data_IF_944896164959
#
_entry.id   IF_944896164959
#
_cell.length_a   1.000
_cell.length_b   1.000
_cell.length_c   1.000
_cell.angle_alpha   90.00
_cell.angle_beta   90.00
_cell.angle_gamma   90.00
#
_symmetry.space_group_name_H-M   'P 1'
#
loop_
_entity.id
_entity.type
_entity.pdbx_description
1 polymer ?
#
# COMPACT_ATOMS: atom_id res chain seq x y z
N UNK A 1 49.02 -8.53 -7.96
CA UNK A 1 48.79 -9.92 -6.57
C UNK A 1 47.32 -9.84 -6.23
N UNK A 2 46.81 -10.38 -6.84
CA UNK A 2 45.54 -10.80 -6.10
C UNK A 2 45.03 -11.30 -4.89
N UNK A 3 45.52 -11.29 -3.60
CA UNK A 3 45.17 -12.25 -2.82
C UNK A 3 44.16 -13.04 -2.38
N UNK A 4 44.19 -14.59 -3.03
CA UNK A 4 43.08 -15.59 -2.44
C UNK A 4 42.95 -15.90 -1.33
N UNK A 5 41.47 -15.05 -0.81
CA UNK A 5 40.95 -16.04 0.32
C UNK A 5 40.78 -17.38 0.44
N UNK A 6 40.85 -18.08 1.11
CA UNK A 6 40.63 -19.50 1.09
C UNK A 6 38.70 -19.12 2.26
N UNK A 7 37.91 -19.67 1.05
CA UNK A 7 36.95 -20.50 1.28
C UNK A 7 36.64 -21.34 2.62
N UNK A 8 36.08 -20.71 3.60
CA UNK A 8 35.71 -22.11 4.69
C UNK A 8 34.74 -23.47 3.57
N UNK A 9 34.69 -24.40 4.51
CA UNK A 9 34.30 -25.76 3.46
C UNK A 9 32.63 -25.88 4.21
N UNK A 10 32.06 -25.64 3.62
CA UNK A 10 30.75 -25.56 3.49
C UNK A 10 29.86 -26.33 3.13
N UNK A 11 30.11 -27.87 3.57
CA UNK A 11 29.74 -28.79 3.21
C UNK A 11 28.65 -29.52 3.81
N UNK A 12 27.27 -28.98 4.39
CA UNK A 12 26.48 -29.68 4.77
C UNK A 12 25.26 -30.04 4.05
N UNK A 13 24.57 -31.00 3.18
CA UNK A 13 23.71 -30.83 2.02
C UNK A 13 21.99 -30.74 2.70
N UNK A 14 22.46 -31.00 3.92
CA UNK A 14 20.59 -31.30 4.68
C UNK A 14 20.39 -30.04 5.07
N UNK A 15 21.30 -29.32 5.21
CA UNK A 15 21.09 -28.14 5.94
C UNK A 15 20.38 -26.84 4.87
N UNK A 16 21.20 -26.82 3.73
CA UNK A 16 20.14 -25.63 2.63
C UNK A 16 19.16 -26.34 1.82
N UNK A 17 18.76 -27.55 2.16
CA UNK A 17 17.65 -28.13 1.64
C UNK A 17 16.50 -27.67 2.46
N UNK A 18 17.11 -27.96 4.20
CA UNK A 18 15.64 -27.57 5.24
C UNK A 18 15.49 -26.73 5.52
N UNK A 19 16.27 -25.43 4.92
CA UNK A 19 16.25 -23.76 4.92
C UNK A 19 15.54 -23.37 3.73
N UNK A 20 15.64 -23.97 2.68
CA UNK A 20 15.23 -23.92 1.25
C UNK A 20 13.54 -24.35 1.12
N UNK A 21 13.23 -25.56 1.61
CA UNK A 21 11.81 -25.71 2.19
C UNK A 21 11.09 -24.93 2.94
N UNK A 22 11.72 -25.07 4.07
CA UNK A 22 10.97 -24.07 5.06
C UNK A 22 10.81 -22.77 4.38
N UNK A 23 11.25 -22.02 3.83
CA UNK A 23 11.51 -20.49 2.90
C UNK A 23 10.20 -20.51 2.05
N UNK A 24 10.41 -21.47 1.20
CA UNK A 24 9.50 -22.03 0.25
C UNK A 24 7.87 -22.32 0.60
N UNK A 25 7.50 -23.12 1.60
CA UNK A 25 7.05 -23.12 2.28
C UNK A 25 5.96 -21.53 3.00
N UNK A 26 6.80 -20.94 3.41
CA UNK A 26 6.49 -19.54 4.10
C UNK A 26 5.66 -18.62 2.77
N UNK A 27 6.60 -18.66 1.66
CA UNK A 27 6.26 -17.64 0.63
C UNK A 27 4.75 -18.23 0.01
N UNK A 28 4.86 -19.26 0.29
CA UNK A 28 3.44 -20.50 -0.47
C UNK A 28 2.01 -19.92 0.71
N UNK A 29 2.68 -20.20 2.15
CA UNK A 29 1.60 -19.79 3.43
C UNK A 29 1.30 -18.29 3.19
N UNK A 30 2.44 -17.48 2.85
CA UNK A 30 2.10 -15.86 3.01
C UNK A 30 0.97 -15.67 1.66
N UNK A 31 1.50 -15.83 0.24
CA UNK A 31 0.70 -15.88 -0.85
C UNK A 31 -0.75 -16.42 -1.05
N UNK A 32 -0.96 -17.36 0.30
CA UNK A 32 -2.25 -17.86 0.48
C UNK A 32 -3.48 -17.10 0.90
N UNK A 33 -2.43 -16.32 2.53
CA UNK A 33 -3.36 -15.43 3.01
C UNK A 33 -3.74 -14.36 2.26
N UNK A 34 -2.83 -13.47 1.60
CA UNK A 34 -2.51 -12.63 0.56
C UNK A 34 -3.98 -12.46 -0.51
N UNK A 35 -4.23 -14.08 -1.09
CA UNK A 35 -4.93 -14.43 -1.79
C UNK A 35 -6.82 -14.58 -1.52
N UNK A 36 -6.58 -14.78 -0.34
CA UNK A 36 -8.03 -15.04 0.30
C UNK A 36 -8.24 -13.68 0.99
N UNK A 37 -7.21 -12.81 1.36
CA UNK A 37 -7.57 -11.15 1.95
C UNK A 37 -7.87 -10.25 0.33
N UNK A 38 -7.58 -10.27 -1.09
CA UNK A 38 -7.27 -9.91 -2.28
C UNK A 38 -8.91 -10.26 -2.99
N UNK A 39 -9.49 -11.53 -2.77
CA UNK A 39 -10.63 -11.82 -3.32
C UNK A 39 -11.70 -11.75 -2.44
N UNK A 40 -11.82 -11.73 -0.96
CA UNK A 40 -12.63 -10.97 0.12
C UNK A 40 -12.99 -9.84 -0.28
N UNK A 41 -11.79 -8.81 -0.27
CA UNK A 41 -11.58 -7.33 -0.70
C UNK A 41 -12.74 -7.14 -1.81
N UNK A 42 -12.37 -7.59 -3.03
CA UNK A 42 -12.50 -7.36 -4.12
C UNK A 42 -14.44 -7.54 -4.03
N UNK A 43 -15.25 -9.04 -3.75
CA UNK A 43 -16.47 -9.08 -3.62
C UNK A 43 -17.11 -8.17 -2.15
N UNK A 44 -16.43 -7.75 -1.39
CA UNK A 44 -16.86 -6.51 -0.43
C UNK A 44 -16.85 -5.19 -0.93
N UNK A 45 -15.62 -4.97 -1.54
CA UNK A 45 -15.76 -4.14 -2.09
C UNK A 45 -17.24 -3.62 -3.38
N UNK A 46 -17.32 -4.46 -3.97
CA UNK A 46 -18.68 -4.23 -5.39
C UNK A 46 -19.76 -3.95 -4.13
N UNK A 47 -20.10 -5.06 -3.07
CA UNK A 47 -21.43 -4.78 -2.37
C UNK A 47 -21.24 -3.84 -1.22
N UNK A 48 -20.17 -2.99 -0.66
CA UNK A 48 -19.61 -1.96 -0.28
C UNK A 48 -20.70 -0.52 -1.10
N UNK A 49 -19.48 -0.21 -2.31
CA UNK A 49 -20.32 0.31 -3.44
C UNK A 49 -22.01 0.37 -4.06
N UNK A 50 -22.53 -0.68 -3.86
CA UNK A 50 -24.04 -0.99 -4.20
C UNK A 50 -24.82 -0.76 -3.20
N UNK A 51 -23.78 -0.79 -2.06
CA UNK A 51 -25.65 -0.53 -0.76
C UNK A 51 -24.71 1.05 -0.19
N UNK A 52 -23.76 1.57 -0.66
CA UNK A 52 -23.48 3.32 -0.26
C UNK A 52 -24.11 3.76 -1.64
N UNK A 53 -24.03 3.54 -2.97
CA UNK A 53 -24.95 4.03 -3.43
C UNK A 53 -26.55 3.98 -3.39
N UNK A 54 -27.46 3.23 -2.76
CA UNK A 54 -28.43 3.09 -2.53
C UNK A 54 -28.69 3.81 -1.00
N UNK A 55 -27.94 4.21 -0.29
CA UNK A 55 -28.30 4.47 1.10
C UNK A 55 -27.96 5.80 0.73
N UNK A 56 -26.33 6.45 -0.23
CA UNK A 56 -26.13 8.10 -0.33
C UNK A 56 -27.50 8.40 -1.40
N UNK A 57 -27.92 7.88 -2.33
CA UNK A 57 -28.63 8.81 -3.48
C UNK A 57 -27.39 8.40 -4.65
N UNK A 58 -27.92 9.05 -5.48
CA UNK A 58 -26.89 9.34 -6.54
C UNK A 58 -26.19 10.42 -6.65
N UNK A 59 -26.59 11.73 -5.84
CA UNK A 59 -26.31 13.13 -5.84
C UNK A 59 -24.69 12.72 -5.32
N UNK A 60 -25.08 12.32 -3.48
CA UNK A 60 -24.16 12.21 -2.44
C UNK A 60 -23.01 11.22 -2.96
N UNK A 61 -23.60 10.20 -3.47
CA UNK A 61 -22.61 9.11 -3.94
C UNK A 61 -21.67 9.55 -4.75
N UNK A 62 -22.03 10.89 -5.80
CA UNK A 62 -21.37 11.49 -6.87
C UNK A 62 -20.63 12.39 -5.85
N UNK A 63 -21.11 12.98 -5.02
CA UNK A 63 -19.87 14.13 -4.44
C UNK A 63 -18.63 13.61 -3.84
N UNK A 64 -19.49 12.08 -3.03
CA UNK A 64 -18.61 11.45 -2.38
C UNK A 64 -17.06 11.24 -3.14
N UNK A 65 -17.29 10.41 -4.39
CA UNK A 65 -16.63 9.80 -5.27
C UNK A 65 -15.88 10.74 -5.72
N UNK A 66 -16.15 12.51 -6.26
CA UNK A 66 -14.86 13.33 -6.59
C UNK A 66 -14.51 13.61 -5.61
N UNK A 67 -15.41 14.01 -4.17
CA UNK A 67 -14.12 14.35 -2.80
C UNK A 67 -12.77 13.50 -2.90
N UNK A 68 -13.73 12.08 -2.68
CA UNK A 68 -12.49 11.03 -2.30
C UNK A 68 -11.60 11.20 -4.19
N UNK A 69 -11.71 11.45 -5.41
CA UNK A 69 -11.27 11.38 -6.16
C UNK A 69 -9.59 12.66 -6.23
N UNK A 70 -10.37 13.96 -5.16
CA UNK A 70 -9.13 14.86 -5.17
C UNK A 70 -8.17 14.35 -4.16
N UNK A 71 -8.46 13.40 -3.45
CA UNK A 71 -8.01 12.86 -2.12
C UNK A 71 -6.98 11.58 -2.64
N UNK A 72 -7.53 10.96 -3.45
CA UNK A 72 -6.91 9.92 -3.90
C UNK A 72 -5.38 10.36 -5.03
N UNK A 73 -5.25 11.87 -5.12
CA UNK A 73 -4.33 11.81 -5.84
C UNK A 73 -3.39 11.99 -5.33
N UNK A 74 -3.41 12.06 -3.79
CA UNK A 74 -2.24 12.09 -2.77
C UNK A 74 -1.75 10.63 -2.24
N UNK A 75 -2.55 9.86 -2.71
CA UNK A 75 -2.45 8.34 -2.16
C UNK A 75 -1.46 7.44 -3.21
N UNK A 76 -0.67 8.23 -4.09
CA UNK A 76 0.53 7.75 -5.15
C UNK A 76 1.20 8.04 -4.25
N UNK A 77 1.73 8.70 -3.25
CA UNK A 77 2.80 8.32 -2.28
C UNK A 77 3.34 7.25 -1.66
N UNK A 78 2.04 6.52 -1.40
CA UNK A 78 1.93 5.70 -0.29
C UNK A 78 2.53 4.30 -0.79
N UNK A 79 2.49 3.63 -2.15
CA UNK A 79 2.93 2.84 -2.47
C UNK A 79 4.51 2.89 -2.83
N UNK A 80 5.15 4.15 -3.36
CA UNK A 80 6.07 4.09 -3.25
C UNK A 80 6.99 4.22 -1.91
N UNK A 81 6.46 4.91 -1.02
CA UNK A 81 6.93 5.03 0.59
C UNK A 81 7.08 3.64 1.22
N UNK A 82 5.98 3.08 0.55
CA UNK A 82 5.67 1.47 1.48
C UNK A 82 6.82 0.70 0.67
N UNK A 83 7.00 0.75 -0.66
CA UNK A 83 8.30 -0.07 -1.32
C UNK A 83 9.49 0.49 -0.21
N UNK A 84 10.01 1.26 -0.28
CA UNK A 84 11.16 2.19 0.16
C UNK A 84 11.51 2.05 1.42
N UNK A 85 10.29 2.64 2.64
CA UNK A 85 10.80 1.73 4.05
C UNK A 85 10.76 -0.01 4.07
N UNK A 86 9.96 -0.56 3.25
CA UNK A 86 10.24 -1.90 3.62
C UNK A 86 11.36 -2.91 3.00
N UNK A 87 11.60 -1.91 1.75
CA UNK A 87 13.43 -2.12 1.11
C UNK A 87 14.20 -1.96 2.21
N UNK A 88 14.44 -1.01 2.71
CA UNK A 88 15.42 -0.28 3.87
C UNK A 88 15.15 -0.99 5.10
N UNK A 89 13.96 -1.58 5.76
CA UNK A 89 13.71 -2.08 6.61
C UNK A 89 14.49 -3.67 6.73
N UNK A 90 14.28 -3.99 5.39
CA UNK A 90 14.87 -5.72 5.10
C UNK A 90 15.88 -5.67 4.56
N UNK A 91 16.81 -4.50 4.73
CA UNK A 91 18.17 -4.37 4.27
C UNK A 91 19.07 -4.73 5.66
N UNK A 92 18.87 -3.41 6.50
CA UNK A 92 18.95 -3.43 7.49
C UNK A 92 18.90 -4.82 8.82
N UNK A 93 18.03 -4.96 8.54
CA UNK A 93 17.34 -6.38 8.74
C UNK A 93 18.51 -7.89 9.08
N UNK A 94 18.98 -7.83 7.25
CA UNK A 94 19.73 -8.99 6.99
C UNK A 94 21.01 -8.88 7.94
N UNK A 95 21.40 -7.13 8.74
CA UNK A 95 22.38 -7.41 9.58
C UNK A 95 22.16 -7.98 10.47
N UNK A 96 21.10 -8.48 10.87
CA UNK A 96 21.06 -9.10 12.30
C UNK A 96 20.96 -7.79 13.97
N UNK A 97 21.09 -6.65 13.86
CA UNK A 97 21.34 -5.47 14.23
C UNK A 97 20.22 -5.19 14.26
N UNK A 98 19.35 -4.91 15.62
CA UNK A 98 18.08 -4.19 15.50
C UNK A 98 18.07 -3.00 15.92
N UNK A 99 19.21 -2.43 16.43
CA UNK A 99 19.37 -0.61 16.49
C UNK A 99 19.06 -0.46 15.02
N UNK A 100 19.68 -0.90 14.36
CA UNK A 100 19.81 -0.21 12.59
C UNK A 100 18.41 -0.41 12.14
N UNK A 101 17.87 -1.70 12.42
CA UNK A 101 16.45 -1.39 12.05
C UNK A 101 15.85 -0.64 13.04
N UNK A 102 15.71 -0.36 14.34
CA UNK A 102 14.84 0.79 14.76
C UNK A 102 15.21 2.20 14.27
N UNK A 103 16.75 2.40 13.61
CA UNK A 103 17.24 3.36 13.47
C UNK A 103 16.19 3.77 11.91
N UNK A 104 15.96 3.11 11.13
CA UNK A 104 15.32 3.23 9.70
C UNK A 104 14.09 3.31 10.20
N UNK A 105 13.55 2.51 11.16
CA UNK A 105 11.90 2.88 11.34
C UNK A 105 11.82 4.36 11.86
N UNK A 106 12.35 4.79 12.79
CA UNK A 106 12.14 5.63 12.74
C UNK A 106 12.49 6.60 12.44
N UNK A 107 13.74 6.75 11.45
CA UNK A 107 14.01 7.64 10.07
C UNK A 107 12.55 7.90 9.22
N UNK A 108 12.08 6.69 8.96
CA UNK A 108 10.93 6.47 8.08
C UNK A 108 9.72 7.50 8.60
N UNK A 109 9.36 7.35 10.16
CA UNK A 109 8.35 7.96 10.67
C UNK A 109 8.83 9.20 10.30
N UNK A 110 9.71 9.69 10.59
CA UNK A 110 10.24 10.83 10.39
C UNK A 110 9.88 11.64 9.20
N UNK A 111 10.00 11.01 7.97
CA UNK A 111 10.07 10.98 6.81
C UNK A 111 8.54 11.09 5.89
N UNK A 112 8.02 10.31 7.10
CA UNK A 112 6.61 10.49 6.48
C UNK A 112 5.55 11.72 7.05
N UNK A 113 5.75 11.99 8.28
CA UNK A 113 5.58 13.32 9.14
C UNK A 113 5.97 14.12 8.19
N UNK A 114 7.19 14.61 7.63
CA UNK A 114 7.46 15.88 6.60
C UNK A 114 6.16 15.75 5.36
N UNK A 115 5.99 14.25 4.80
CA UNK A 115 5.29 14.53 4.15
C UNK A 115 3.54 14.46 4.20
N UNK A 116 3.36 14.18 5.82
CA UNK A 116 2.05 14.82 5.90
C UNK A 116 2.03 16.13 6.24
N UNK A 117 2.87 16.30 6.31
CA UNK A 117 2.77 18.69 6.20
C UNK A 117 2.88 18.92 5.21
N UNK A 118 3.44 18.36 4.05
CA UNK A 118 3.16 18.44 2.46
C UNK A 118 2.22 18.31 1.78
N UNK A 119 1.73 17.24 2.12
CA UNK A 119 0.59 16.66 1.51
C UNK A 119 -0.79 17.94 1.81
N UNK A 120 -0.74 17.92 3.48
CA UNK A 120 -1.73 19.20 4.01
C UNK A 120 -1.63 19.60 3.77
N UNK A 121 -0.38 20.54 3.31
CA UNK A 121 -0.66 22.39 2.86
C UNK A 121 -1.29 22.02 1.64
N UNK A 122 -1.00 21.15 0.34
CA UNK A 122 -1.03 21.21 -0.66
C UNK A 122 -2.53 20.65 -0.66
N UNK A 123 -3.21 20.08 0.35
CA UNK A 123 -4.58 19.34 0.19
C UNK A 123 -5.40 20.99 0.77
N UNK A 124 -4.77 21.71 1.67
CA UNK A 124 -5.80 22.61 2.52
C UNK A 124 -5.74 24.05 1.04
N UNK A 125 -4.17 24.43 0.65
CA UNK A 125 -4.43 25.34 -0.39
C UNK A 125 -5.15 24.63 -1.81
N UNK A 126 -4.34 24.12 -2.58
CA UNK A 126 -4.76 23.46 -4.17
C UNK A 126 -6.10 22.61 -4.04
N UNK A 127 -6.21 21.65 -2.99
CA UNK A 127 -7.12 20.74 -3.06
C UNK A 127 -8.58 21.49 -2.53
N UNK A 128 -8.23 22.09 -1.76
CA UNK A 128 -9.45 23.31 -1.21
C UNK A 128 -9.97 24.17 -1.83
N UNK A 129 -8.85 24.64 -2.73
CA UNK A 129 -9.73 25.82 -4.15
C UNK A 129 -10.35 24.83 -5.18
N UNK A 130 -9.54 23.83 -5.28
CA UNK A 130 -9.76 23.27 -6.71
C UNK A 130 -11.42 22.92 -6.40
N UNK A 131 -11.87 22.07 -5.06
CA UNK A 131 -13.13 21.73 -4.23
C UNK A 131 -13.79 22.84 -4.77
N UNK A 132 -13.86 23.95 -3.85
CA UNK A 132 -14.69 25.01 -3.95
C UNK A 132 -14.94 25.56 -5.38
N UNK A 133 -14.03 26.03 -6.59
CA UNK A 133 -14.04 27.13 -7.15
C UNK A 133 -14.07 25.75 -8.92
N UNK A 134 -13.90 24.59 -8.91
CA UNK A 134 -13.73 23.70 -10.07
C UNK A 134 -14.80 23.12 -9.91
N UNK A 135 -14.83 22.11 -9.36
CA UNK A 135 -15.95 21.12 -9.27
C UNK A 135 -17.40 21.63 -9.51
N UNK A 136 -18.31 21.37 -9.87
CA UNK A 136 -19.64 21.44 -9.95
C UNK A 136 -20.55 20.84 -8.92
N UNK A 137 -20.81 21.50 -7.43
CA UNK A 137 -21.54 21.11 -6.59
C UNK A 137 -22.46 21.83 -6.10
N UNK A 138 -23.53 21.00 -6.05
CA UNK A 138 -25.27 21.71 -5.33
C UNK A 138 -24.69 22.72 -4.63
N UNK A 139 -25.13 23.76 -4.26
CA UNK A 139 -24.76 25.08 -3.35
C UNK A 139 -25.27 24.26 -2.26
N UNK A 140 -26.41 23.74 -1.69
CA UNK A 140 -27.24 23.33 -0.43
C UNK A 140 -26.09 22.08 -0.27
N UNK A 141 -25.41 21.33 -0.76
CA UNK A 141 -24.34 20.32 -0.77
C UNK A 141 -22.73 20.93 -0.36
N UNK A 142 -22.39 21.78 -0.59
CA UNK A 142 -21.26 22.26 -0.86
C UNK A 142 -20.35 22.34 1.04
N UNK A 143 -21.40 22.54 2.16
CA UNK A 143 -21.07 22.46 3.11
C UNK A 143 -20.40 20.84 3.80
N UNK A 144 -21.33 20.01 3.23
CA UNK A 144 -21.32 18.73 3.64
C UNK A 144 -20.04 17.99 3.02
N UNK A 145 -19.92 18.57 1.39
CA UNK A 145 -18.94 18.37 0.70
C UNK A 145 -17.11 18.92 1.12
N UNK A 146 -17.30 20.33 1.56
CA UNK A 146 -16.28 20.46 2.24
C UNK A 146 -16.00 19.83 3.58
N UNK A 147 -17.47 19.06 4.39
CA UNK A 147 -16.82 18.70 5.27
C UNK A 147 -15.96 17.19 5.22
N UNK A 148 -16.82 16.50 4.16
CA UNK A 148 -16.02 15.11 3.73
C UNK A 148 -14.57 15.35 3.47
N UNK A 149 -14.68 16.39 2.79
CA UNK A 149 -13.14 16.44 2.16
C UNK A 149 -12.15 16.82 3.48
N UNK A 150 -12.59 17.27 4.63
CA UNK A 150 -11.62 17.29 5.76
C UNK A 150 -11.44 16.14 6.48
N UNK A 151 -12.60 15.48 6.43
CA UNK A 151 -12.80 13.81 6.54
C UNK A 151 -11.67 12.77 5.66
N UNK A 152 -11.95 13.29 4.56
CA UNK A 152 -10.97 12.33 3.65
C UNK A 152 -9.63 12.54 3.76
N UNK A 153 -9.34 14.02 3.70
CA UNK A 153 -8.13 14.42 4.15
C UNK A 153 -7.17 13.56 4.60
N UNK A 154 -8.24 13.31 6.33
CA UNK A 154 -7.08 13.19 7.91
C UNK A 154 -7.54 11.51 7.53
N UNK A 155 -8.27 10.63 6.88
CA UNK A 155 -8.13 9.23 6.76
C UNK A 155 -6.70 9.48 5.55
N UNK A 156 -6.62 10.30 4.65
CA UNK A 156 -5.17 9.81 3.75
C UNK A 156 -4.21 10.25 4.81
N UNK A 157 -3.98 11.44 5.56
CA UNK A 157 -2.78 11.36 6.61
C UNK A 157 -2.96 10.30 7.61
N UNK A 158 -3.73 9.54 7.98
CA UNK A 158 -3.54 8.57 8.63
C UNK A 158 -2.98 7.58 7.63
N UNK A 159 -3.39 7.37 6.65
CA UNK A 159 -2.63 6.22 5.91
C UNK A 159 -1.20 6.27 5.43
N UNK A 160 -1.24 7.51 5.23
CA UNK A 160 0.58 7.68 5.18
C UNK A 160 1.42 7.37 6.16
N UNK A 161 0.67 7.73 7.99
CA UNK A 161 1.87 7.39 9.03
C UNK A 161 1.39 5.65 8.94
N UNK A 162 0.41 5.63 8.51
CA UNK A 162 0.61 3.52 8.79
C UNK A 162 1.46 2.80 7.81
N UNK A 163 2.20 3.38 7.01
CA UNK A 163 3.22 3.34 6.34
C UNK A 163 4.21 2.20 7.08
N UNK A 164 5.34 3.24 7.62
CA UNK A 164 6.33 2.08 8.61
C UNK A 164 5.74 1.31 9.37
N UNK A 165 4.50 1.34 9.88
CA UNK A 165 3.71 0.12 10.60
C UNK A 165 3.76 -0.85 9.68
N UNK A 166 3.10 -0.63 8.87
CA UNK A 166 3.00 -1.99 7.48
C UNK A 166 4.26 -2.47 7.13
N UNK A 167 4.83 -1.96 6.80
CA UNK A 167 6.71 -2.24 6.19
C UNK A 167 7.21 -2.99 7.40
N UNK A 168 7.40 -2.86 8.62
CA UNK A 168 7.63 -3.52 9.96
C UNK A 168 7.17 -4.78 9.48
N UNK A 169 5.74 -4.75 9.70
CA UNK A 169 5.10 -6.20 9.54
C UNK A 169 5.01 -7.23 8.43
N UNK A 170 5.39 -6.30 6.74
CA UNK A 170 5.89 -7.15 5.77
C UNK A 170 6.97 -7.69 5.87
N UNK A 171 8.52 -6.56 6.32
CA UNK A 171 9.84 -7.15 6.26
C UNK A 171 9.67 -8.03 6.90
N UNK A 172 9.10 -8.32 8.38
CA UNK A 172 8.93 -9.49 9.26
C UNK A 172 8.54 -10.82 8.62
N UNK A 173 7.62 -10.56 7.73
CA UNK A 173 6.91 -11.67 6.70
C UNK A 173 5.66 -12.60 7.43
N UNK A 174 5.47 -11.21 8.36
CA UNK A 174 4.14 -11.65 9.17
C UNK A 174 3.17 -11.17 8.39
N UNK A 175 2.88 -11.79 7.18
CA UNK A 175 1.74 -11.91 6.20
C UNK A 175 0.47 -12.62 6.43
N UNK A 176 0.62 -13.21 7.52
CA UNK A 176 -1.24 -14.09 8.09
C UNK A 176 -1.39 -13.00 8.75
N UNK A 177 -0.81 -12.18 9.84
CA UNK A 177 -1.27 -10.49 10.42
C UNK A 177 -1.92 -9.72 9.53
N UNK A 178 -0.84 -9.42 8.60
CA UNK A 178 -1.10 -8.23 7.46
C UNK A 178 -2.25 -8.36 6.81
N UNK A 179 -2.71 -10.13 6.17
CA UNK A 179 -4.04 -10.05 5.56
C UNK A 179 -4.79 -9.93 6.71
N UNK A 180 -5.29 -10.96 8.31
CA UNK A 180 -6.00 -10.79 9.08
C UNK A 180 -6.54 -8.80 9.27
N UNK A 181 -5.38 -8.09 9.40
CA UNK A 181 -5.94 -6.53 9.41
C UNK A 181 -6.45 -6.16 8.03
N UNK A 182 -6.41 -6.53 6.75
CA UNK A 182 -6.97 -6.26 5.97
C UNK A 182 -8.67 -6.56 5.86
N UNK A 183 -8.85 -7.98 6.55
CA UNK A 183 -9.79 -8.57 6.65
C UNK A 183 -10.52 -7.89 7.17
N UNK A 184 -10.08 -7.60 8.51
CA UNK A 184 -10.74 -6.55 9.76
C UNK A 184 -11.29 -5.35 9.06
N UNK A 185 -10.16 -4.58 8.30
CA UNK A 185 -11.08 -3.19 7.80
C UNK A 185 -11.89 -3.78 7.01
N UNK A 186 -11.81 -4.32 5.97
CA UNK A 186 -13.22 -4.86 5.41
C UNK A 186 -14.22 -5.08 5.86
N UNK A 187 -13.82 -5.76 7.03
CA UNK A 187 -15.47 -6.45 7.78
C UNK A 187 -15.54 -4.66 8.71
N UNK A 188 -14.94 -3.98 9.08
CA UNK A 188 -15.07 -3.03 9.51
C UNK A 188 -16.37 -1.60 8.72
N UNK A 189 -15.32 -1.82 7.26
CA UNK A 189 -15.62 -0.65 6.25
C UNK A 189 -17.66 -1.47 5.82
N UNK A 190 -17.95 -2.58 5.83
CA UNK A 190 -19.33 -3.41 5.84
C UNK A 190 -19.85 -2.83 7.26
N UNK A 191 -19.76 -3.18 8.10
CA UNK A 191 -20.06 -2.48 9.48
C UNK A 191 -21.11 -1.50 9.70
N UNK A 192 -20.11 -0.59 8.61
CA UNK A 192 -20.22 0.83 8.60
C UNK A 192 -21.22 1.41 7.63
N UNK A 193 -21.33 0.52 6.96
CA UNK A 193 -21.91 0.43 5.85
C UNK A 193 -23.80 -0.28 6.34
N UNK A 194 -23.96 -0.83 6.56
CA UNK A 194 -24.88 -1.83 7.77
C UNK A 194 -25.19 -0.60 8.89
N UNK A 195 -24.25 0.38 9.14
CA UNK A 195 -24.80 1.27 10.85
C UNK A 195 -25.27 2.57 9.72
N UNK A 196 -24.71 2.83 8.80
CA UNK A 196 -25.49 3.83 7.98
C UNK A 196 -27.01 3.51 7.23
N UNK A 197 -27.08 2.46 6.90
CA UNK A 197 -28.42 2.32 6.40
C UNK A 197 -29.45 2.29 7.06
N UNK A 198 -29.05 2.38 8.86
CA UNK A 198 -29.91 2.27 10.31
C UNK A 198 -30.26 4.18 10.40
N UNK A 199 -29.53 4.59 9.96
CA UNK A 199 -29.05 6.07 10.45
C UNK A 199 -30.15 7.27 9.54
N UNK A 200 -31.46 7.53 10.39
CA UNK A 200 -32.24 8.41 9.62
C UNK A 200 -32.16 9.70 10.06
N UNK A 201 -31.41 10.49 11.13
CA UNK A 201 -31.49 11.40 11.74
C UNK A 201 -30.59 12.66 11.45
N UNK A 202 -29.50 11.94 10.84
CA UNK A 202 -28.00 12.79 10.50
C UNK A 202 -27.89 12.38 8.84
N UNK A 203 -26.95 14.16 8.58
CA UNK A 203 -26.15 14.02 7.10
C UNK A 203 -25.62 12.61 6.96
N UNK A 204 -26.09 11.83 6.18
CA UNK A 204 -25.73 10.38 5.44
C UNK A 204 -23.98 10.67 5.27
N UNK A 205 -24.14 11.72 4.38
CA UNK A 205 -22.96 11.61 3.55
C UNK A 205 -21.53 11.99 4.48
N UNK A 206 -22.20 12.77 5.15
CA UNK A 206 -21.10 13.58 6.78
C UNK A 206 -20.77 12.07 7.35
N UNK A 207 -21.82 11.20 7.92
CA UNK A 207 -21.82 10.38 8.58
C UNK A 207 -21.27 9.44 7.78
N UNK A 208 -21.21 8.91 7.30
CA UNK A 208 -20.50 8.30 6.36
C UNK A 208 -18.72 8.27 6.11
N UNK A 209 -18.51 9.60 6.06
CA UNK A 209 -17.49 10.18 6.11
C UNK A 209 -16.65 9.73 7.10
N UNK A 210 -17.66 10.22 8.65
CA UNK A 210 -17.07 10.04 9.94
C UNK A 210 -16.98 8.79 10.71
N UNK A 211 -17.85 7.66 9.87
CA UNK A 211 -17.27 6.21 10.02
C UNK A 211 -16.53 5.28 9.07
N UNK A 212 -16.33 6.43 7.81
CA UNK A 212 -14.85 5.26 7.70
C UNK A 212 -13.72 5.84 7.96
N UNK A 213 -13.11 7.24 9.17
CA UNK A 213 -12.28 8.08 9.55
C UNK A 213 -12.20 7.05 10.83
N UNK A 214 -13.11 6.85 11.65
CA UNK A 214 -13.38 5.62 12.83
C UNK A 214 -12.62 4.67 12.51
N UNK A 215 -12.70 3.53 11.08
CA UNK A 215 -12.08 2.46 11.02
C UNK A 215 -10.98 3.16 10.24
N UNK A 216 -10.32 4.08 9.52
CA UNK A 216 -9.23 3.96 9.26
C UNK A 216 -8.54 4.21 10.87
N UNK A 217 -9.02 4.90 11.76
CA UNK A 217 -8.19 4.63 13.21
C UNK A 217 -7.97 3.96 13.90
N UNK A 218 -9.37 3.13 13.73
CA UNK A 218 -9.19 1.72 14.82
C UNK A 218 -7.84 0.98 13.66
N UNK A 219 -8.26 0.66 12.25
CA UNK A 219 -7.19 0.25 12.06
C UNK A 219 -5.21 0.25 12.24
N UNK A 220 -5.08 1.91 12.14
CA UNK A 220 -3.91 2.64 12.68
C UNK A 220 -3.78 2.07 13.95
N UNK A 221 -4.48 1.76 14.76
CA UNK A 221 -3.99 1.39 16.22
C UNK A 221 -3.10 0.09 16.40
N UNK A 222 -4.74 -0.67 15.40
CA UNK A 222 -4.35 -2.10 15.41
C UNK A 222 -2.66 -2.37 15.03
N UNK A 223 -2.49 -1.70 14.10
CA UNK A 223 -0.93 -1.53 13.28
C UNK A 223 0.44 -1.13 14.45
N UNK A 224 -0.26 0.01 15.07
CA UNK A 224 0.92 0.64 16.53
C UNK A 224 0.77 -0.35 17.10
N UNK A 225 -0.58 -1.22 17.58
CA UNK A 225 -0.20 -1.77 18.92
C UNK A 225 0.67 -3.27 18.50
N UNK A 226 -0.07 -3.93 17.30
CA UNK A 226 0.90 -4.77 16.98
C UNK A 226 2.52 -4.67 16.93
N UNK A 227 2.63 -3.59 15.84
CA UNK A 227 4.24 -3.57 16.26
C UNK A 227 5.13 -2.93 16.89
N UNK A 228 4.25 -2.35 18.11
CA UNK A 228 4.69 -1.85 19.48
C UNK A 228 5.01 -3.64 20.18
N UNK A 229 3.94 -4.24 20.23
CA UNK A 229 3.81 -5.29 21.31
C UNK A 229 5.01 -6.59 20.43
N UNK A 230 5.19 -6.84 19.44
CA UNK A 230 5.86 -7.99 18.58
C UNK A 230 7.24 -7.45 17.79
N UNK A 231 7.83 -5.94 17.89
CA UNK A 231 8.82 -5.44 17.56
C UNK A 231 9.44 -4.50 18.96
N UNK A 232 8.92 -4.70 20.18
CA UNK A 232 9.97 -3.86 21.25
C UNK A 232 10.58 -2.89 21.00
N UNK A 233 11.94 -3.57 20.71
CA UNK A 233 13.15 -2.87 20.28
C UNK A 233 13.34 -2.24 19.09
N UNK A 234 12.97 -2.86 17.83
CA UNK A 234 12.84 -2.20 16.64
C UNK A 234 12.30 -1.01 16.54
N UNK A 235 10.53 -1.26 17.19
CA UNK A 235 9.76 0.14 17.06
C UNK A 235 9.62 0.76 18.63
N UNK A 236 10.61 0.37 19.26
CA UNK A 236 10.91 1.92 19.86
C UNK A 236 10.91 3.34 19.23
N UNK A 237 10.32 4.09 19.50
CA UNK A 237 10.60 5.72 19.44
C UNK A 237 11.59 6.22 19.56
N UNK A 238 12.56 6.51 18.59
CA UNK A 238 14.30 7.39 19.23
C UNK A 238 14.22 8.64 18.47
N UNK A 239 14.71 9.69 18.90
CA UNK A 239 14.49 10.86 17.86
C UNK A 239 16.37 10.32 16.88
N UNK A 240 16.25 9.82 16.01
CA UNK A 240 17.99 9.55 15.48
C UNK A 240 17.79 11.38 14.23
N UNK A 241 18.85 11.98 14.77
CA UNK A 241 19.44 13.08 13.32
C UNK A 241 20.69 12.70 12.41
N UNK A 242 20.37 11.41 11.53
CA UNK A 242 21.33 10.78 10.43
C UNK A 242 20.62 11.45 9.28
N UNK A 243 20.96 12.51 8.98
CA UNK A 243 21.36 13.45 7.39
C UNK A 243 21.16 12.48 6.41
N UNK A 244 22.26 11.71 6.63
CA UNK A 244 22.85 11.16 5.32
C UNK A 244 21.57 9.97 4.98
N UNK A 245 21.44 9.17 5.75
CA UNK A 245 20.19 7.65 5.99
C UNK A 245 19.27 8.11 5.28
N UNK A 246 18.45 9.58 5.92
CA UNK A 246 17.01 10.24 5.55
C UNK A 246 16.98 10.53 4.27
N UNK A 247 18.47 11.01 3.70
CA UNK A 247 18.88 11.59 2.19
C UNK A 247 18.77 10.77 1.08
N UNK A 248 19.25 9.49 1.66
CA UNK A 248 19.42 8.05 0.67
C UNK A 248 17.78 7.70 0.56
N UNK A 249 17.23 7.75 1.88
CA UNK A 249 15.85 7.38 1.68
C UNK A 249 15.16 8.23 1.30
N UNK A 250 14.95 9.69 1.30
CA UNK A 250 14.54 10.62 0.57
C UNK A 250 14.68 10.24 -0.79
N UNK A 251 16.01 10.20 -1.72
CA UNK A 251 16.45 10.50 -2.77
C UNK A 251 16.07 8.50 -3.41
N UNK A 252 16.08 7.60 -2.71
CA UNK A 252 15.45 6.58 -3.35
C UNK A 252 14.08 6.40 -3.78
N UNK A 253 13.28 7.36 -2.95
CA UNK A 253 11.78 7.46 -2.80
C UNK A 253 11.34 8.21 -3.75
N UNK A 254 12.01 9.34 -4.09
CA UNK A 254 11.81 10.32 -5.02
C UNK A 254 12.17 9.70 -6.83
N UNK A 255 13.14 8.96 -6.63
CA UNK A 255 13.09 8.01 -7.86
C UNK A 255 12.20 7.14 -8.39
N UNK A 256 12.35 6.50 -7.30
CA UNK A 256 10.58 4.96 -7.18
C UNK A 256 9.56 6.19 -7.83
N UNK A 257 9.08 7.55 -7.16
CA UNK A 257 8.17 8.41 -7.42
C UNK A 257 8.24 8.53 -9.12
N UNK A 258 9.47 9.33 -9.68
CA UNK A 258 9.59 9.53 -10.78
C UNK A 258 9.10 8.35 -12.22
N UNK A 259 9.15 7.34 -11.55
CA UNK A 259 9.08 5.40 -12.12
C UNK A 259 7.41 5.75 -12.34
N UNK A 260 6.88 6.11 -10.82
CA UNK A 260 5.24 5.88 -10.94
C UNK A 260 5.05 7.00 -11.97
N UNK A 261 5.10 8.06 -11.46
CA UNK A 261 4.63 9.41 -12.39
C UNK A 261 5.02 8.66 -14.07
N UNK A 262 5.92 8.26 -14.31
CA UNK A 262 6.18 8.07 -15.69
C UNK A 262 5.15 6.71 -16.24
N UNK A 263 5.18 5.54 -15.46
CA UNK A 263 3.88 4.57 -16.19
C UNK A 263 2.43 5.04 -15.58
N UNK A 264 2.06 5.84 -15.21
CA UNK A 264 0.69 6.41 -14.75
C UNK A 264 0.85 7.51 -16.28
N UNK A 265 1.26 8.42 -16.50
CA UNK A 265 1.08 9.40 -17.97
C UNK A 265 1.83 8.41 -19.18
N UNK A 266 2.17 7.19 -19.19
CA UNK A 266 2.28 6.28 -19.78
C UNK A 266 0.83 5.62 -20.32
N UNK A 267 0.44 4.99 -19.37
CA UNK A 267 -1.43 4.50 -19.15
C UNK A 267 -2.33 5.32 -19.96
N UNK A 268 -2.19 6.40 -18.85
CA UNK A 268 -3.21 7.93 -19.19
C UNK A 268 -2.89 8.22 -20.69
N UNK A 269 -1.71 8.67 -20.66
CA UNK A 269 -1.39 8.76 -22.46
C UNK A 269 -1.77 7.97 -23.15
N UNK A 270 -1.69 6.83 -23.35
CA UNK A 270 -2.01 5.88 -24.42
C UNK A 270 -3.96 5.84 -24.31
N UNK A 271 -4.54 5.98 -23.20
CA UNK A 271 -5.75 6.26 -23.01
C UNK A 271 -6.05 7.15 -23.65
N UNK A 272 -5.52 8.50 -23.46
CA UNK A 272 -6.00 9.71 -24.62
C UNK A 272 -5.99 9.61 -25.53
N UNK A 273 -4.37 9.03 -25.90
CA UNK A 273 -4.22 9.13 -27.74
C UNK A 273 -5.28 8.35 -28.25
N UNK A 274 -5.42 6.68 -27.47
CA UNK A 274 -6.44 5.83 -28.12
C UNK A 274 -8.20 6.60 -28.14
N UNK A 275 -8.20 7.68 -27.48
CA UNK A 275 -9.65 8.39 -27.63
C UNK A 275 -9.83 9.25 -28.78
N UNK A 276 -8.23 10.08 -29.16
CA UNK A 276 -8.11 11.24 -30.18
C UNK A 276 -8.30 10.40 -31.16
N UNK A 277 -7.66 9.17 -31.27
CA UNK A 277 -7.96 8.46 -32.66
C UNK A 277 -8.42 7.86 -33.21
N UNK A 278 -9.33 7.03 -32.31
CA UNK A 278 -9.71 5.89 -32.48
C UNK A 278 -11.71 5.97 -31.86
N UNK A 279 -11.52 7.52 -31.20
CA UNK A 279 -12.82 7.49 -30.78
C UNK A 279 -13.08 6.78 -29.02
N UNK A 280 -14.38 6.83 -28.62
CA UNK A 280 -14.95 6.34 -27.04
C UNK A 280 -14.97 5.20 -27.03
N UNK A 281 -15.72 4.32 -28.53
CA UNK A 281 -15.79 2.59 -28.23
C UNK A 281 -14.49 2.29 -28.10
N UNK A 282 -13.25 2.60 -28.62
CA UNK A 282 -12.21 1.71 -28.57
C UNK A 282 -11.35 2.18 -27.38
N UNK A 283 -11.99 3.21 -26.86
CA UNK A 283 -11.33 3.76 -25.42
C UNK A 283 -12.26 2.76 -24.58
N UNK A 284 -13.41 2.31 -24.66
CA UNK A 284 -14.09 1.33 -24.02
C UNK A 284 -13.53 0.34 -23.87
N UNK A 285 -13.40 -0.22 -24.70
CA UNK A 285 -12.56 -1.79 -25.41
C UNK A 285 -11.39 -1.61 -24.38
N UNK A 286 -10.31 -0.92 -24.70
CA UNK A 286 -9.08 -1.00 -24.08
C UNK A 286 -9.28 -0.39 -22.44
N UNK A 287 -10.10 0.48 -21.71
CA UNK A 287 -10.98 0.43 -20.24
C UNK A 287 -11.11 -0.68 -19.99
N UNK A 288 -12.04 -1.71 -20.65
CA UNK A 288 -11.95 -2.85 -19.98
C UNK A 288 -11.12 -3.99 -20.29
N UNK A 289 -10.01 -4.08 -21.41
CA UNK A 289 -8.81 -4.74 -21.23
C UNK A 289 -8.05 -4.73 -20.13
N UNK A 290 -7.70 -2.93 -20.28
CA UNK A 290 -6.76 -2.62 -18.60
C UNK A 290 -7.80 -3.06 -17.30
N UNK A 291 -8.82 -3.32 -17.22
CA UNK A 291 -8.85 -3.89 -16.42
C UNK A 291 -9.12 -5.21 -15.36
N UNK A 292 -8.91 -5.92 -16.98
CA UNK A 292 -8.75 -7.59 -17.24
C UNK A 292 -7.59 -7.71 -16.51
N UNK A 293 -6.43 -7.02 -17.16
CA UNK A 293 -4.99 -7.05 -17.05
C UNK A 293 -4.76 -6.84 -15.59
N UNK A 294 -5.49 -5.59 -14.59
CA UNK A 294 -5.57 -5.13 -13.64
C UNK A 294 -5.57 -6.28 -12.72
N UNK A 295 -6.93 -6.97 -12.89
CA UNK A 295 -7.22 -7.81 -11.98
C UNK A 295 -6.12 -9.42 -12.01
N UNK A 296 -5.79 -9.80 -12.93
CA UNK A 296 -4.75 -10.68 -13.58
C UNK A 296 -3.24 -10.34 -13.13
N UNK A 297 -3.00 -8.97 -12.85
CA UNK A 297 -1.65 -8.40 -12.61
C UNK A 297 -1.79 -8.48 -10.64
N UNK A 298 -2.86 -8.52 -10.07
CA UNK A 298 -3.11 -8.10 -8.35
C UNK A 298 -2.74 -9.34 -8.09
N UNK A 299 -2.97 -10.46 -8.71
CA UNK A 299 -2.60 -11.84 -8.18
C UNK A 299 -1.03 -12.14 -8.21
N UNK A 300 -0.49 -11.82 -9.35
CA UNK A 300 1.09 -11.69 -9.65
C UNK A 300 1.90 -10.65 -8.47
N UNK A 301 0.86 -9.56 -8.02
CA UNK A 301 1.27 -8.83 -7.70
C UNK A 301 1.30 -9.49 -5.86
N UNK A 302 0.23 -10.08 -5.59
CA UNK A 302 0.04 -10.56 -4.19
C UNK A 302 1.37 -11.94 -3.87
N UNK A 303 1.46 -12.23 -5.39
CA UNK A 303 2.33 -13.78 -4.77
C UNK A 303 4.10 -13.18 -4.95
N UNK A 304 4.27 -11.77 -5.51
CA UNK A 304 5.79 -11.14 -5.37
C UNK A 304 5.83 -10.43 -4.44
N UNK A 305 4.39 -9.99 -3.52
CA UNK A 305 5.28 -9.06 -2.17
C UNK A 305 5.07 -10.14 -1.60
N UNK A 306 4.55 -11.67 -1.17
CA UNK A 306 5.06 -12.14 -0.02
C UNK A 306 6.47 -12.73 -0.29
N UNK A 307 6.86 -12.48 -1.64
CA UNK A 307 8.73 -13.52 -2.05
C UNK A 307 9.76 -11.80 -1.40
N UNK A 308 9.33 -10.81 -1.92
CA UNK A 308 10.07 -9.41 -2.16
C UNK A 308 10.77 -9.84 -0.62
N UNK A 309 10.34 -9.83 0.48
CA UNK A 309 11.13 -9.79 1.93
C UNK A 309 12.34 -10.44 2.14
N UNK A 310 12.02 -11.43 1.38
CA UNK A 310 13.17 -13.05 1.52
C UNK A 310 14.22 -12.43 0.03
N UNK A 311 13.44 -11.66 -0.82
CA UNK A 311 14.57 -11.37 -2.25
C UNK A 311 15.59 -10.52 -1.49
N UNK A 312 14.90 -9.25 -0.72
CA UNK A 312 15.98 -8.12 -0.16
C UNK A 312 17.23 -8.49 0.51
N UNK A 313 16.59 -9.13 1.60
CA UNK A 313 16.86 -10.21 2.72
C UNK A 313 18.66 -10.91 2.10
N UNK A 314 17.87 -11.81 1.30
CA UNK A 314 19.13 -12.99 0.67
C UNK A 314 20.47 -12.40 0.09
N UNK A 315 19.67 -11.06 -0.80
CA UNK A 315 20.38 -10.18 -1.36
C UNK A 315 21.07 -9.04 -0.71
N UNK A 316 20.74 -8.99 0.38
CA UNK A 316 21.62 -8.06 1.65
C UNK A 316 22.47 -8.50 2.41
N UNK A 317 22.64 -9.80 2.40
CA UNK A 317 22.95 -11.20 3.30
C UNK A 317 24.23 -11.41 2.77
N UNK A 318 24.36 -10.85 0.99
CA UNK A 318 25.74 -11.49 -0.14
C UNK A 318 25.01 -13.27 0.11
N UNK A 319 23.62 -13.66 0.53
CA UNK A 319 23.72 -14.77 -0.27
C UNK A 319 23.22 -15.18 -1.92
N UNK A 320 23.86 -14.65 -2.51
CA UNK A 320 23.82 -14.95 -4.20
C UNK A 320 23.17 -15.68 -4.79
N UNK A 321 23.70 -17.19 -4.52
CA UNK A 321 23.19 -18.06 -4.83
C UNK A 321 21.51 -18.12 -4.43
N UNK A 322 21.14 -18.20 -3.45
CA UNK A 322 19.81 -18.16 -2.98
C UNK A 322 19.04 -17.01 -3.80
N UNK A 323 19.82 -15.73 -3.77
CA UNK A 323 18.87 -14.56 -4.34
C UNK A 323 18.69 -15.45 -5.79
N UNK A 324 19.77 -15.78 -6.45
CA UNK A 324 19.72 -16.13 -7.90
C UNK A 324 18.23 -17.16 -8.07
N UNK A 325 18.04 -18.17 -6.63
CA UNK A 325 16.97 -19.16 -7.07
C UNK A 325 16.01 -18.17 -7.04
N UNK A 326 15.26 -17.38 -5.84
CA UNK A 326 14.57 -16.42 -5.71
C UNK A 326 13.68 -15.61 -6.90
N UNK A 327 14.85 -15.17 -7.50
CA UNK A 327 14.97 -14.69 -8.58
C UNK A 327 14.20 -15.53 -9.80
N UNK A 328 14.84 -16.77 -10.50
CA UNK A 328 14.59 -17.36 -11.42
C UNK A 328 12.98 -18.15 -10.99
N UNK A 329 13.05 -18.77 -9.50
CA UNK A 329 11.55 -19.03 -9.39
C UNK A 329 10.39 -18.04 -9.24
N UNK A 330 10.14 -16.65 -8.71
CA UNK A 330 9.25 -15.85 -8.58
C UNK A 330 8.95 -15.33 -10.83
N UNK A 331 10.11 -15.14 -11.06
CA UNK A 331 9.95 -15.08 -12.58
C UNK A 331 8.81 -16.26 -12.93
N UNK A 332 9.52 -17.06 -12.45
CA UNK A 332 8.66 -18.83 -13.46
C UNK A 332 7.66 -18.73 -12.93
N UNK A 333 7.44 -18.60 -11.51
CA UNK A 333 5.51 -18.84 -10.99
C UNK A 333 4.89 -17.97 -11.28
N UNK A 334 5.62 -16.54 -11.56
CA UNK A 334 4.77 -15.26 -11.92
C UNK A 334 4.23 -15.32 -13.54
N UNK A 335 4.80 -15.86 -14.32
CA UNK A 335 4.85 -16.23 -15.66
C UNK A 335 3.56 -17.53 -16.12
N UNK A 336 3.57 -18.44 -14.73
CA UNK A 336 2.53 -19.47 -14.78
C UNK A 336 0.92 -18.65 -14.13
N UNK A 337 1.18 -17.98 -13.27
CA UNK A 337 0.22 -17.39 -12.97
C UNK A 337 -0.55 -16.80 -14.16
N UNK A 338 0.19 -15.61 -14.64
CA UNK A 338 0.19 -15.00 -15.60
C UNK A 338 -0.75 -15.66 -16.97
N UNK A 339 -0.22 -17.45 -16.94
CA UNK A 339 -0.48 -18.00 -18.22
C UNK A 339 -1.83 -18.56 -18.34
N UNK A 340 -2.13 -19.05 -17.01
CA UNK A 340 -3.42 -19.94 -16.28
C UNK A 340 -4.32 -18.83 -16.08
N UNK A 341 -4.39 -17.50 -15.87
CA UNK A 341 -5.48 -16.48 -15.28
C UNK A 341 -5.73 -16.14 -17.10
#
# INVERSE_FOLDING_TARGET
>A
MLATHPNPPYNSPNFSNFIFTMSNKTIAKNTLFLYIRMLFNMGAMLYISRVVLQVLGVEDFGIYNIVMGVVVLFSFFNGTMTATTQRFINVEKASNDIQRVNKVFNISILNHLLIIFIVLVLAETVGLWFLNHKLVIPSERLQAANIVYQLALIIALVEIIKVPFNAMIVAHEKMGFYAWLGLGETILKLTSVFILSHITHYDKLITYGCLLLSVSLIVLSLYVLFTKYYFKEAARFRLYKDLSKTKEMVSFSGWMLMGQVAYVGSTQGLNMVSNLFFGVAVNAAVAIATQVEGAVYSFVNNFQMAANPQLVQSYAAKDYDRNRQLILGISKYSLYLMAIL
#
